data_IF_306773359563
#
_entry.id   IF_306773359563
#
_cell.length_a   1.000
_cell.length_b   1.000
_cell.length_c   1.000
_cell.angle_alpha   90.00
_cell.angle_beta   90.00
_cell.angle_gamma   90.00
#
_symmetry.space_group_name_H-M   'P 1'
#
loop_
_entity.id
_entity.type
_entity.pdbx_description
1 polymer ?
#
# COMPACT_ATOMS: atom_id res chain seq x y z
N UNK A 1 -24.62 14.82 -5.95
CA UNK A 1 -23.51 15.12 -6.19
C UNK A 1 -22.56 13.61 -5.64
N UNK A 2 -23.18 13.44 -4.47
CA UNK A 2 -22.61 12.01 -4.10
C UNK A 2 -23.08 10.63 -4.47
N UNK A 3 -24.31 10.68 -4.55
CA UNK A 3 -25.28 9.37 -6.01
C UNK A 3 -23.91 9.26 -7.02
N UNK A 4 -23.18 10.12 -7.91
CA UNK A 4 -22.45 10.12 -9.01
C UNK A 4 -20.80 9.97 -8.28
N UNK A 5 -20.26 10.32 -7.28
CA UNK A 5 -19.33 9.43 -7.00
C UNK A 5 -19.01 8.53 -6.05
N UNK A 6 -19.63 7.79 -5.68
CA UNK A 6 -20.17 6.27 -4.79
C UNK A 6 -20.28 5.51 -6.34
N UNK A 7 -21.06 5.73 -7.31
CA UNK A 7 -21.26 4.95 -8.43
C UNK A 7 -19.63 5.23 -9.26
N UNK A 8 -18.61 5.81 -9.05
CA UNK A 8 -17.47 6.45 -9.81
C UNK A 8 -16.79 5.20 -8.99
N UNK A 9 -16.70 5.27 -7.39
CA UNK A 9 -15.93 4.80 -6.82
C UNK A 9 -16.03 3.34 -7.03
N UNK A 10 -17.68 2.44 -6.64
CA UNK A 10 -17.52 1.37 -6.69
C UNK A 10 -16.90 0.47 -8.30
N UNK A 11 -16.88 1.89 -9.60
CA UNK A 11 -16.42 1.29 -10.59
C UNK A 11 -14.67 1.08 -10.51
N UNK A 12 -14.26 2.73 -10.27
CA UNK A 12 -12.70 1.73 -9.56
C UNK A 12 -12.37 0.91 -9.16
N UNK A 13 -12.91 0.35 -7.66
CA UNK A 13 -12.75 -0.29 -7.02
C UNK A 13 -12.98 -1.97 -8.39
N UNK A 14 -13.58 -2.09 -8.58
CA UNK A 14 -14.10 -3.47 -9.58
C UNK A 14 -13.02 -3.20 -10.31
N UNK A 15 -12.42 -1.87 -10.81
CA UNK A 15 -11.74 -2.14 -11.76
C UNK A 15 -10.26 -2.74 -11.25
N UNK A 16 -9.96 -2.24 -10.29
CA UNK A 16 -8.56 -2.81 -9.51
C UNK A 16 -9.05 -4.20 -9.00
N UNK A 17 -9.96 -4.39 -8.87
CA UNK A 17 -10.04 -5.84 -8.32
C UNK A 17 -10.22 -6.51 -9.49
N UNK A 18 -9.76 -6.34 -10.47
CA UNK A 18 -10.15 -7.37 -11.84
C UNK A 18 -8.71 -7.19 -12.82
N UNK A 19 -7.64 -6.17 -12.28
CA UNK A 19 -6.16 -6.00 -12.96
C UNK A 19 -5.62 -7.45 -12.03
N UNK A 20 -4.50 -8.07 -13.05
CA UNK A 20 -3.44 -9.19 -12.94
C UNK A 20 -2.77 -8.79 -11.59
N UNK A 21 -2.27 -8.12 -12.10
CA UNK A 21 -1.67 -7.17 -10.68
C UNK A 21 -2.08 -5.72 -9.90
N UNK A 22 -1.77 -5.42 -8.93
CA UNK A 22 -2.62 -4.45 -8.54
C UNK A 22 -1.03 -4.61 -7.89
N UNK A 23 0.11 -2.84 -7.80
CA UNK A 23 0.33 -2.15 -7.43
C UNK A 23 0.14 -0.91 -6.41
N UNK A 24 0.37 -0.97 -4.81
CA UNK A 24 0.07 -0.17 -3.96
C UNK A 24 1.43 0.31 -3.20
N UNK A 25 2.05 1.22 -3.76
CA UNK A 25 3.08 2.52 -3.38
C UNK A 25 3.03 2.80 -2.03
N UNK A 26 3.71 2.87 -1.62
CA UNK A 26 3.91 4.27 0.15
C UNK A 26 2.97 4.01 0.80
N UNK A 27 2.71 2.50 1.20
CA UNK A 27 1.07 2.00 2.44
C UNK A 27 1.82 2.25 3.98
N UNK A 28 1.46 2.93 4.11
CA UNK A 28 1.88 3.82 5.96
C UNK A 28 2.50 5.02 5.94
N UNK A 29 2.63 5.49 5.36
CA UNK A 29 3.26 7.13 5.42
C UNK A 29 2.04 7.84 5.57
N UNK A 30 0.77 8.30 5.59
CA UNK A 30 0.08 8.72 5.99
C UNK A 30 -1.43 7.74 6.93
N UNK A 31 -2.19 7.94 7.91
CA UNK A 31 -3.01 7.30 8.39
C UNK A 31 -4.36 7.73 7.57
N UNK A 32 -4.93 6.33 6.67
CA UNK A 32 -5.68 6.68 6.04
C UNK A 32 -7.46 7.28 7.15
N UNK A 33 -8.21 7.88 6.36
CA UNK A 33 -9.51 8.13 6.81
C UNK A 33 -9.91 6.64 7.29
N UNK A 34 -10.84 6.48 8.10
CA UNK A 34 -12.06 5.21 8.69
C UNK A 34 -12.23 4.44 7.15
N UNK A 35 -13.19 5.64 6.14
CA UNK A 35 -13.83 5.36 4.89
C UNK A 35 -12.48 5.01 4.63
N UNK A 36 -11.24 5.42 3.87
CA UNK A 36 -9.99 4.84 2.92
C UNK A 36 -9.30 3.47 3.87
N UNK A 37 -9.31 3.15 5.03
CA UNK A 37 -9.19 1.84 5.29
C UNK A 37 -10.06 0.88 5.17
N UNK A 38 -11.29 0.93 5.47
CA UNK A 38 -12.50 0.00 4.87
C UNK A 38 -12.53 -0.29 3.44
N UNK A 39 -12.58 0.78 2.37
CA UNK A 39 -12.15 0.52 1.07
C UNK A 39 -10.88 -0.08 0.85
N UNK A 40 -10.09 -0.10 1.03
CA UNK A 40 -8.73 -0.88 1.10
C UNK A 40 -8.82 -2.24 1.58
N UNK A 41 -9.23 -2.30 2.93
CA UNK A 41 -9.48 -4.11 2.88
C UNK A 41 -10.68 -4.38 2.14
N UNK A 42 -11.69 -3.78 1.91
CA UNK A 42 -12.58 -3.88 1.06
C UNK A 42 -11.68 -4.83 0.02
N UNK A 43 -11.08 -3.84 -1.06
CA UNK A 43 -10.28 -4.13 -2.01
C UNK A 43 -9.20 -5.17 -2.19
N UNK A 44 -8.52 -5.25 -0.72
CA UNK A 44 -7.53 -6.64 -0.33
C UNK A 44 -8.19 -7.51 -0.66
N UNK A 45 -9.57 -7.67 0.25
CA UNK A 45 -10.25 -8.81 0.62
C UNK A 45 -10.87 -9.24 -0.54
N UNK A 46 -10.98 -8.69 -1.94
CA UNK A 46 -11.40 -8.96 -3.03
C UNK A 46 -11.10 -9.73 -3.55
N UNK A 47 -9.22 -8.86 -4.01
CA UNK A 47 -8.31 -9.90 -4.60
C UNK A 47 -7.44 -10.95 -3.92
N UNK A 48 -7.72 -11.20 -2.53
CA UNK A 48 -6.90 -12.38 -2.23
C UNK A 48 -7.45 -13.84 -2.82
N UNK A 49 -6.69 -14.62 -2.84
CA UNK A 49 -6.42 -15.60 -3.56
C UNK A 49 -7.01 -15.43 -5.12
N UNK A 50 -7.54 -14.40 -5.53
CA UNK A 50 -7.68 -14.15 -7.03
C UNK A 50 -6.95 -13.37 -7.83
N UNK A 51 -5.97 -12.75 -7.45
CA UNK A 51 -5.17 -11.65 -8.23
C UNK A 51 -4.08 -11.28 -7.69
N UNK A 52 -2.60 -10.99 -7.97
CA UNK A 52 -1.33 -10.69 -7.92
C UNK A 52 -1.29 -9.02 -7.04
N UNK A 53 -1.31 -8.77 -5.65
CA UNK A 53 -0.72 -7.93 -5.09
C UNK A 53 0.94 -7.49 -4.53
N UNK A 54 1.25 -6.15 -5.18
CA UNK A 54 2.40 -5.97 -4.68
C UNK A 54 2.54 -4.39 -3.38
N UNK A 55 3.07 -4.72 -2.84
CA UNK A 55 2.61 -3.33 -1.39
C UNK A 55 4.08 -2.94 -0.84
N UNK A 56 4.56 -1.63 -1.15
CA UNK A 56 5.52 -1.35 -0.66
C UNK A 56 5.12 -0.48 0.44
N UNK A 57 6.15 -0.64 1.67
CA UNK A 57 6.18 0.20 2.95
C UNK A 57 6.84 0.46 3.46
N UNK A 58 7.39 2.01 4.11
CA UNK A 58 8.18 2.08 5.04
C UNK A 58 8.00 1.62 6.16
N UNK A 59 6.77 1.05 7.10
CA UNK A 59 6.80 0.78 7.60
C UNK A 59 6.97 -0.50 8.21
N UNK A 60 6.90 -1.34 9.14
CA UNK A 60 6.79 -2.63 9.85
C UNK A 60 5.13 -2.94 10.21
N UNK A 61 4.83 -4.32 9.97
CA UNK A 61 3.70 -4.74 10.05
C UNK A 61 2.59 -3.94 11.11
N UNK A 62 3.86 -4.06 12.00
CA UNK A 62 3.41 -3.81 14.09
C UNK A 62 2.50 -2.44 13.65
N UNK A 63 3.31 -1.20 13.18
CA UNK A 63 2.98 -0.16 12.91
C UNK A 63 1.81 -0.05 12.02
N UNK A 64 1.29 -0.98 11.23
CA UNK A 64 0.34 -0.54 10.18
C UNK A 64 -1.04 -0.39 10.99
N UNK A 65 -1.37 -0.78 12.39
CA UNK A 65 -2.36 -0.31 12.86
C UNK A 65 -2.90 1.50 13.11
N UNK A 66 -1.46 2.16 13.45
CA UNK A 66 -1.70 3.45 13.17
C UNK A 66 -2.06 3.93 11.72
N UNK A 67 -1.78 3.32 10.69
CA UNK A 67 -2.07 3.19 9.22
C UNK A 67 -3.71 3.26 9.13
N UNK A 68 -4.03 1.93 9.77
CA UNK A 68 -5.55 1.28 9.40
C UNK A 68 -6.66 1.43 10.58
N UNK A 69 -6.38 2.21 11.70
CA UNK A 69 -7.13 2.90 12.60
C UNK A 69 -7.36 1.83 14.18
N UNK A 70 -7.33 0.43 13.65
CA UNK A 70 -8.27 -0.27 14.36
C UNK A 70 -6.86 -1.84 14.44
N UNK A 71 -6.68 -2.06 15.54
CA UNK A 71 -5.91 -3.62 15.59
C UNK A 71 -6.59 -5.17 14.87
N UNK A 72 -8.23 -4.40 14.83
CA UNK A 72 -9.00 -5.74 14.05
C UNK A 72 -8.78 -6.01 13.01
N UNK A 73 -9.24 -4.24 12.24
CA UNK A 73 -9.13 -4.44 10.60
C UNK A 73 -7.82 -4.57 9.93
N UNK A 74 -6.68 -4.26 10.99
CA UNK A 74 -5.00 -4.82 10.83
C UNK A 74 -5.10 -5.97 10.76
N UNK A 75 -4.95 -6.43 11.89
CA UNK A 75 -5.70 -7.83 11.89
C UNK A 75 -5.77 -8.80 10.65
N UNK A 76 -7.34 -8.81 10.35
CA UNK A 76 -7.72 -9.11 9.59
C UNK A 76 -7.36 -8.94 8.18
N UNK A 77 -6.51 -7.56 7.92
CA UNK A 77 -5.73 -7.43 6.93
C UNK A 77 -4.41 -8.05 6.58
N UNK A 78 -3.73 -8.17 7.27
CA UNK A 78 -2.32 -8.64 6.99
C UNK A 78 -2.16 -10.34 7.50
N UNK A 79 -3.31 -10.82 8.31
CA UNK A 79 -3.92 -12.15 7.77
C UNK A 79 -3.96 -12.57 6.64
N UNK A 80 -4.73 -12.25 5.84
CA UNK A 80 -4.85 -12.10 3.96
C UNK A 80 -3.26 -11.98 3.54
N UNK A 81 -2.82 -10.94 3.82
CA UNK A 81 -1.73 -10.34 3.00
C UNK A 81 -0.47 -11.32 3.38
N UNK A 82 -0.27 -11.88 4.44
CA UNK A 82 0.74 -12.89 4.67
C UNK A 82 0.17 -14.19 4.72
N UNK A 83 -0.74 -14.57 4.26
CA UNK A 83 -0.79 -16.08 3.79
C UNK A 83 0.15 -16.83 2.51
N UNK A 84 -0.32 -16.04 1.81
CA UNK A 84 0.41 -16.48 0.61
C UNK A 84 1.47 -15.25 -0.61
N UNK A 85 2.38 -14.79 0.59
CA UNK A 85 3.25 -13.76 0.17
C UNK A 85 4.97 -14.21 -0.05
N UNK A 86 5.61 -12.93 -0.70
CA UNK A 86 7.13 -13.29 -0.50
C UNK A 86 7.59 -12.03 -0.16
N UNK A 87 8.10 -11.88 1.13
CA UNK A 87 8.43 -10.59 2.30
C UNK A 87 9.65 -10.24 1.77
N UNK A 88 10.18 -9.23 0.98
CA UNK A 88 11.54 -8.09 0.63
C UNK A 88 11.69 -7.69 1.21
N UNK A 89 12.70 -7.61 2.10
CA UNK A 89 13.30 -6.44 3.27
C UNK A 89 14.13 -5.99 2.30
N UNK A 90 14.04 -4.42 2.36
CA UNK A 90 15.11 -3.62 2.17
C UNK A 90 15.96 -3.15 3.22
N UNK A 91 17.25 -3.29 3.35
CA UNK A 91 18.00 -2.40 4.15
C UNK A 91 18.79 -2.09 3.15
N UNK A 92 19.14 -1.19 2.65
CA UNK A 92 19.65 -0.69 1.54
C UNK A 92 20.18 0.49 1.86
N UNK A 93 21.15 1.39 1.35
CA UNK A 93 21.51 3.28 1.52
C UNK A 93 20.39 3.63 0.45
N UNK A 94 19.92 4.58 0.49
CA UNK A 94 18.82 5.98 -0.17
C UNK A 94 19.59 5.95 -1.39
N UNK A 95 19.52 5.24 -2.46
CA UNK A 95 19.75 6.05 -3.89
C UNK A 95 20.14 7.03 -4.31
N UNK A 96 18.23 7.95 -3.31
CA UNK A 96 18.42 9.35 -4.06
C UNK A 96 19.48 10.34 -3.50
N UNK A 97 19.53 9.97 -1.81
CA UNK A 97 20.81 10.20 -1.24
C UNK A 97 22.38 10.00 -2.22
N UNK A 98 22.58 9.06 -2.73
CA UNK A 98 23.93 8.73 -3.26
C UNK A 98 24.09 9.23 -4.29
N UNK A 99 22.69 9.71 -4.86
CA UNK A 99 22.58 10.24 -6.14
C UNK A 99 23.20 11.95 -6.32
N UNK A 100 22.53 12.29 -5.57
CA UNK A 100 22.72 13.91 -4.61
C UNK A 100 23.75 14.16 -4.36
N UNK A 101 24.64 13.23 -3.68
CA UNK A 101 26.29 13.21 -3.51
C UNK A 101 26.60 12.97 -4.66
N UNK A 102 26.46 12.51 -5.28
CA UNK A 102 27.43 12.12 -6.18
C UNK A 102 27.39 13.24 -7.49
N UNK A 103 26.34 14.00 -7.66
CA UNK A 103 25.95 15.03 -8.46
C UNK A 103 26.93 16.55 -8.15
N UNK A 104 26.85 16.22 -6.40
CA UNK A 104 27.68 17.70 -5.82
C UNK A 104 28.80 17.53 -6.20
N UNK A 105 29.75 16.58 -6.12
CA UNK A 105 30.96 15.92 -6.23
C UNK A 105 31.64 16.28 -7.69
N UNK A 106 30.45 16.45 -8.50
CA UNK A 106 31.20 16.65 -9.98
C UNK A 106 31.10 17.77 -10.00
N UNK A 107 30.07 18.86 -9.75
CA UNK A 107 29.93 20.33 -9.76
C UNK A 107 30.76 20.59 -9.08
N UNK A 108 31.88 20.27 -8.07
CA UNK A 108 32.52 20.99 -7.07
C UNK A 108 34.44 20.89 -8.21
N UNK A 109 34.35 20.05 -9.13
CA UNK A 109 35.47 19.80 -10.31
C UNK A 109 35.14 20.54 -10.89
#
# INVERSE_FOLDING_TARGET
MEARDERRLLRLQKQQAAVKLLIIDELGFVPLSKTGAELLFELISQRYERGSTMITSNLPFDEWTETFGTERLTGALLDRLTHHVNILEMNGDSYRLGQSRARKAQART
#
